data_IF_454981422198
#
_entry.id   IF_454981422198
#
_cell.length_a   1.000
_cell.length_b   1.000
_cell.length_c   1.000
_cell.angle_alpha   90.00
_cell.angle_beta   90.00
_cell.angle_gamma   90.00
#
_symmetry.space_group_name_H-M   'P 1'
#
loop_
_entity.id
_entity.type
_entity.pdbx_description
1 polymer ?
#
# COMPACT_ATOMS: atom_id res chain seq x y z
N UNK A 1 -27.84 -13.40 1.99
CA UNK A 1 -27.88 -13.30 0.45
C UNK A 1 -27.58 -11.81 0.28
N UNK A 2 -26.34 -11.51 -0.19
CA UNK A 2 -25.80 -10.24 -1.08
C UNK A 2 -26.96 -9.84 -2.22
N UNK A 3 -27.30 -8.73 -2.63
CA UNK A 3 -28.47 -8.24 -3.08
C UNK A 3 -27.98 -6.73 -4.03
N UNK A 4 -27.69 -6.33 -5.69
CA UNK A 4 -27.93 -5.35 -5.40
C UNK A 4 -29.12 -4.79 -6.41
N UNK A 5 -29.60 -3.55 -6.00
CA UNK A 5 -31.08 -3.15 -6.24
C UNK A 5 -31.99 -4.37 -6.09
N UNK A 6 -32.12 -4.49 -4.81
CA UNK A 6 -33.22 -6.12 -4.83
C UNK A 6 -32.36 -7.33 -5.93
N UNK A 7 -31.61 -7.29 -6.33
CA UNK A 7 -31.76 -8.45 -7.23
C UNK A 7 -30.38 -9.75 -6.58
N UNK A 8 -30.60 -10.63 -6.35
CA UNK A 8 -29.25 -11.45 -5.51
C UNK A 8 -28.58 -11.88 -6.50
N UNK A 9 -27.28 -11.51 -6.10
CA UNK A 9 -26.00 -11.78 -6.82
C UNK A 9 -25.68 -13.44 -6.81
N UNK A 10 -25.60 -13.70 -7.92
CA UNK A 10 -24.82 -15.07 -8.51
C UNK A 10 -23.18 -15.35 -7.92
N UNK A 11 -23.04 -16.80 -6.81
CA UNK A 11 -22.23 -17.10 -6.43
C UNK A 11 -21.60 -18.62 -7.06
N UNK A 12 -20.01 -19.02 -6.95
CA UNK A 12 -19.38 -19.86 -7.28
C UNK A 12 -19.53 -20.80 -5.32
N UNK A 13 -18.93 -21.79 -5.22
CA UNK A 13 -18.54 -22.29 -3.95
C UNK A 13 -17.77 -21.87 -3.49
N UNK A 14 -16.87 -21.40 -4.11
CA UNK A 14 -15.57 -20.18 -3.33
C UNK A 14 -15.71 -19.39 -3.01
N UNK A 15 -17.27 -18.77 -2.84
CA UNK A 15 -17.75 -17.55 -2.59
C UNK A 15 -17.62 -16.17 -3.67
N UNK A 16 -17.05 -16.55 -5.14
CA UNK A 16 -16.42 -15.47 -6.02
C UNK A 16 -18.28 -14.92 -6.70
N UNK A 17 -18.40 -14.18 -6.83
CA UNK A 17 -19.57 -13.36 -7.82
C UNK A 17 -19.54 -13.88 -8.57
N UNK A 18 -20.55 -14.80 -9.24
CA UNK A 18 -20.69 -15.12 -10.91
C UNK A 18 -21.57 -13.92 -11.86
N UNK A 19 -22.14 -13.42 -11.41
CA UNK A 19 -23.15 -12.56 -11.78
C UNK A 19 -23.66 -11.46 -10.75
N UNK A 20 -23.88 -10.67 -11.22
CA UNK A 20 -24.85 -9.20 -10.84
C UNK A 20 -26.21 -9.23 -10.74
N UNK A 21 -26.41 -10.04 -11.43
CA UNK A 21 -28.16 -9.93 -11.81
C UNK A 21 -28.45 -8.74 -12.53
N UNK A 22 -27.84 -8.27 -13.10
CA UNK A 22 -28.02 -6.98 -14.41
C UNK A 22 -27.24 -7.09 -15.42
N UNK A 23 -27.16 -8.76 -16.26
CA UNK A 23 -26.51 -8.73 -17.44
C UNK A 23 -25.00 -9.17 -17.10
N UNK A 24 -24.27 -8.41 -16.19
CA UNK A 24 -22.69 -8.45 -16.17
C UNK A 24 -22.94 -10.15 -15.17
N UNK A 25 -21.80 -10.88 -16.35
CA UNK A 25 -21.20 -12.72 -15.14
C UNK A 25 -19.69 -12.51 -15.29
N UNK A 26 -19.22 -13.11 -14.78
CA UNK A 26 -18.06 -12.85 -14.39
C UNK A 26 -17.59 -14.44 -14.40
N UNK A 27 -16.20 -14.70 -14.79
CA UNK A 27 -15.49 -16.43 -14.45
C UNK A 27 -14.50 -16.07 -13.61
N UNK A 28 -13.95 -16.99 -13.11
CA UNK A 28 -12.64 -16.77 -11.68
C UNK A 28 -11.42 -18.01 -12.39
N UNK A 29 -10.47 -17.70 -12.48
CA UNK A 29 -9.83 -18.70 -12.32
C UNK A 29 -9.19 -19.53 -11.15
N UNK A 30 -8.81 -20.99 -11.43
CA UNK A 30 -8.20 -21.60 -10.18
C UNK A 30 -8.03 -20.75 -9.09
N UNK A 31 -7.22 -19.42 -8.78
CA UNK A 31 -6.53 -18.66 -7.64
C UNK A 31 -7.64 -17.88 -7.47
N UNK A 32 -8.68 -17.81 -7.98
CA UNK A 32 -9.47 -16.80 -7.48
C UNK A 32 -9.81 -15.64 -8.04
N UNK A 33 -9.36 -15.05 -8.93
CA UNK A 33 -8.87 -13.89 -9.70
C UNK A 33 -9.83 -14.10 -11.29
N UNK A 34 -10.82 -12.87 -11.41
CA UNK A 34 -11.39 -12.51 -12.20
C UNK A 34 -10.79 -12.95 -13.93
N UNK A 35 -11.19 -13.96 -14.28
CA UNK A 35 -10.85 -14.17 -15.43
C UNK A 35 -11.54 -13.93 -16.86
N UNK A 36 -12.43 -13.54 -16.76
CA UNK A 36 -13.57 -13.11 -18.10
C UNK A 36 -14.54 -12.17 -17.93
N UNK A 37 -14.97 -11.02 -18.05
CA UNK A 37 -15.92 -10.28 -17.72
C UNK A 37 -16.84 -10.22 -19.34
N UNK A 38 -18.31 -10.76 -19.01
CA UNK A 38 -19.46 -10.35 -20.19
C UNK A 38 -20.14 -9.21 -19.58
N UNK A 39 -20.65 -8.97 -20.67
CA UNK A 39 -21.88 -7.97 -20.38
C UNK A 39 -23.26 -8.76 -21.83
N UNK A 40 -24.14 -8.78 -21.08
CA UNK A 40 -25.54 -9.66 -21.66
C UNK A 40 -25.15 -10.63 -22.62
N UNK A 41 -24.32 -11.56 -22.04
CA UNK A 41 -23.29 -12.73 -22.48
C UNK A 41 -22.84 -12.47 -23.89
N UNK A 42 -22.33 -11.42 -23.76
CA UNK A 42 -21.34 -11.21 -24.76
C UNK A 42 -19.88 -10.93 -24.06
N UNK A 43 -19.05 -11.63 -24.47
CA UNK A 43 -17.82 -11.39 -24.05
C UNK A 43 -16.94 -9.98 -24.45
N UNK A 44 -16.78 -9.19 -22.96
CA UNK A 44 -15.72 -8.11 -23.17
C UNK A 44 -14.39 -7.99 -23.08
N UNK A 45 -14.45 -8.84 -22.24
CA UNK A 45 -12.96 -9.01 -21.43
C UNK A 45 -12.49 -10.36 -21.10
N UNK A 46 -11.11 -10.72 -21.08
CA UNK A 46 -10.41 -11.43 -20.37
C UNK A 46 -9.03 -11.41 -19.87
N UNK A 47 -8.51 -11.77 -18.32
CA UNK A 47 -7.87 -10.95 -17.80
C UNK A 47 -6.97 -12.28 -17.55
N UNK A 48 -5.36 -12.01 -17.34
CA UNK A 48 -4.37 -12.95 -16.95
C UNK A 48 -3.55 -12.56 -15.91
N UNK A 49 -2.71 -13.43 -15.09
CA UNK A 49 -2.11 -13.25 -13.85
C UNK A 49 -0.80 -14.04 -13.73
N UNK A 50 0.06 -13.20 -13.09
CA UNK A 50 1.46 -14.11 -12.76
C UNK A 50 1.25 -15.12 -11.60
N UNK A 51 2.44 -15.85 -11.26
CA UNK A 51 2.56 -16.58 -10.27
C UNK A 51 2.54 -15.21 -8.76
N UNK A 52 2.54 -14.04 -9.04
CA UNK A 52 2.68 -13.22 -8.28
C UNK A 52 1.42 -12.73 -8.08
N UNK A 53 0.14 -13.21 -8.42
CA UNK A 53 -1.11 -12.39 -8.75
C UNK A 53 -1.47 -11.32 -9.56
N UNK A 54 -0.39 -10.88 -9.84
CA UNK A 54 -0.15 -9.35 -10.65
C UNK A 54 -1.25 -9.82 -12.23
N UNK A 55 -1.43 -8.90 -12.20
CA UNK A 55 -2.65 -8.88 -13.84
C UNK A 55 -1.15 -8.64 -14.55
N UNK A 56 -1.05 -9.61 -15.66
CA UNK A 56 0.02 -9.15 -17.08
C UNK A 56 -0.45 -8.73 -18.16
N UNK A 57 -1.36 -9.34 -18.26
CA UNK A 57 -2.33 -8.66 -19.71
C UNK A 57 -4.26 -8.57 -19.41
N UNK A 58 -4.94 -7.97 -20.30
CA UNK A 58 -6.11 -7.72 -20.69
C UNK A 58 -6.21 -7.68 -22.03
N UNK A 59 -7.33 -8.60 -22.54
CA UNK A 59 -7.49 -8.52 -24.14
C UNK A 59 -8.86 -8.10 -23.98
N UNK A 60 -9.58 -7.18 -25.14
CA UNK A 60 -10.67 -6.54 -25.00
C UNK A 60 -11.35 -7.04 -26.34
N UNK A 61 -12.57 -7.14 -26.09
CA UNK A 61 -13.62 -8.03 -27.10
C UNK A 61 -14.95 -7.49 -27.54
N UNK A 62 -15.01 -7.98 -28.62
CA UNK A 62 -16.79 -7.91 -28.44
C UNK A 62 -17.12 -8.92 -29.42
N UNK A 63 -18.09 -9.53 -28.21
CA UNK A 63 -18.30 -10.89 -28.85
C UNK A 63 -16.40 -11.39 -29.25
N UNK A 64 -16.84 -12.47 -30.00
CA UNK A 64 -15.89 -12.97 -30.54
C UNK A 64 -14.46 -12.25 -31.57
N UNK A 65 -14.60 -10.77 -31.01
CA UNK A 65 -14.01 -10.07 -32.34
C UNK A 65 -13.00 -9.48 -31.54
N UNK A 66 -11.72 -9.55 -31.20
CA UNK A 66 -10.50 -8.70 -30.52
C UNK A 66 -10.46 -7.27 -30.54
N UNK A 67 -10.70 -5.93 -29.81
CA UNK A 67 -9.99 -4.75 -29.90
C UNK A 67 -8.89 -4.25 -29.58
N UNK A 68 -8.22 -5.47 -28.80
CA UNK A 68 -6.83 -5.01 -28.43
C UNK A 68 -6.38 -5.57 -26.92
N UNK A 69 -5.28 -5.63 -26.87
CA UNK A 69 -4.83 -6.16 -25.71
C UNK A 69 -3.29 -5.03 -24.98
N UNK A 70 -4.06 -4.81 -23.75
CA UNK A 70 -3.02 -4.07 -22.66
C UNK A 70 -2.03 -4.70 -21.68
N UNK A 71 -1.18 -4.84 -21.98
CA UNK A 71 0.27 -5.89 -21.13
C UNK A 71 0.77 -4.55 -20.04
N UNK A 72 0.72 -5.17 -18.90
CA UNK A 72 1.10 -4.54 -17.49
C UNK A 72 2.54 -4.74 -17.27
N UNK A 73 2.74 -3.59 -16.61
CA UNK A 73 4.75 -4.17 -16.46
C UNK A 73 4.45 -3.08 -14.79
N UNK A 74 5.51 -3.80 -14.27
CA UNK A 74 5.37 -3.58 -12.62
C UNK A 74 6.89 -3.55 -12.19
N UNK A 75 7.59 -2.80 -11.33
CA UNK A 75 8.35 -2.66 -10.51
C UNK A 75 8.71 -4.12 -9.91
N UNK A 76 9.58 -4.13 -9.23
CA UNK A 76 9.81 -4.61 -8.13
C UNK A 76 9.44 -4.78 -6.68
N UNK A 77 8.44 -3.80 -6.48
CA UNK A 77 7.51 -3.79 -5.35
C UNK A 77 6.12 -3.85 -5.95
N UNK A 78 6.08 -4.03 -7.15
CA UNK A 78 4.27 -4.66 -7.86
C UNK A 78 3.75 -3.57 -7.74
N UNK A 79 4.64 -2.01 -8.27
CA UNK A 79 3.35 -0.99 -8.41
C UNK A 79 3.06 -1.08 -10.49
N UNK A 80 2.65 -0.29 -10.60
CA UNK A 80 2.21 -0.32 -12.27
C UNK A 80 3.45 0.30 -12.30
N UNK A 81 4.37 0.11 -13.00
CA UNK A 81 4.90 1.42 -14.19
C UNK A 81 4.24 1.80 -15.54
N UNK A 82 4.47 0.80 -16.01
CA UNK A 82 3.42 1.00 -17.85
C UNK A 82 3.26 0.21 -18.51
N UNK A 83 2.32 0.66 -19.28
CA UNK A 83 1.53 -0.42 -20.22
C UNK A 83 2.03 -0.35 -21.41
N UNK A 84 1.81 -1.52 -22.36
CA UNK A 84 1.80 -1.29 -23.57
C UNK A 84 1.19 -2.39 -24.20
N UNK A 85 1.13 -1.55 -25.36
CA UNK A 85 -0.27 -3.18 -26.41
C UNK A 85 0.72 -4.46 -27.10
N UNK A 86 0.01 -4.90 -27.18
CA UNK A 86 0.56 -6.48 -27.36
C UNK A 86 2.03 -6.20 -28.56
N UNK A 87 2.09 -5.31 -29.05
CA UNK A 87 3.39 -5.53 -29.72
C UNK A 87 4.22 -4.60 -29.48
N UNK A 88 4.16 -4.18 -28.06
CA UNK A 88 4.91 -3.70 -27.06
C UNK A 88 5.36 -1.84 -27.66
N UNK A 89 3.93 -0.94 -28.09
CA UNK A 89 4.15 0.09 -28.00
C UNK A 89 3.67 0.29 -26.68
N UNK A 90 4.55 1.88 -26.53
CA UNK A 90 3.82 2.16 -24.77
C UNK A 90 2.66 2.72 -25.04
N UNK A 91 1.71 3.07 -24.18
CA UNK A 91 0.27 3.38 -23.96
C UNK A 91 0.61 4.36 -22.63
N UNK A 92 1.57 4.01 -21.67
CA UNK A 92 1.19 5.01 -20.74
C UNK A 92 2.27 4.41 -19.65
N UNK A 93 2.98 5.79 -18.91
CA UNK A 93 4.30 5.49 -17.86
C UNK A 93 3.51 5.63 -16.61
N UNK A 94 3.81 5.37 -15.53
CA UNK A 94 3.55 5.99 -14.25
C UNK A 94 4.33 6.17 -13.51
N UNK A 95 4.67 7.58 -13.08
CA UNK A 95 6.12 8.11 -12.08
C UNK A 95 4.91 8.12 -10.61
N UNK A 96 5.87 7.37 -9.60
CA UNK A 96 5.40 7.90 -7.84
C UNK A 96 6.87 8.67 -7.45
N UNK A 97 6.76 8.62 -6.29
CA UNK A 97 7.47 9.63 -5.59
C UNK A 97 7.95 8.01 -4.39
N UNK A 98 8.95 8.17 -4.02
CA UNK A 98 9.29 7.65 -2.67
C UNK A 98 8.53 6.38 -2.05
N UNK A 99 7.28 6.96 -1.50
CA UNK A 99 6.29 6.41 -0.33
C UNK A 99 5.40 5.54 -1.44
N UNK A 100 5.11 5.69 -2.79
CA UNK A 100 4.53 5.32 -3.70
C UNK A 100 3.34 5.91 -4.23
N UNK A 101 3.35 6.98 -4.01
CA UNK A 101 2.15 8.21 -4.44
C UNK A 101 2.10 8.40 -5.69
N UNK A 102 1.12 8.14 -6.40
CA UNK A 102 1.18 9.01 -8.10
C UNK A 102 1.45 10.58 -8.32
N UNK A 103 2.71 10.35 -8.77
CA UNK A 103 2.84 11.92 -9.64
C UNK A 103 2.03 12.35 -10.84
N UNK A 104 2.69 11.52 -11.73
CA UNK A 104 2.13 12.02 -13.09
C UNK A 104 2.25 10.82 -13.82
N UNK A 105 1.52 10.67 -15.38
CA UNK A 105 1.73 9.79 -16.17
C UNK A 105 1.90 10.05 -17.18
N UNK A 106 2.90 9.89 -18.31
CA UNK A 106 3.33 10.22 -19.06
C UNK A 106 2.53 8.84 -20.52
N UNK A 107 1.16 9.69 -21.10
CA UNK A 107 0.46 9.16 -21.88
C UNK A 107 1.15 9.29 -23.59
N UNK A 108 1.47 8.17 -24.25
CA UNK A 108 1.76 8.18 -25.44
C UNK A 108 1.08 8.58 -26.15
N UNK A 109 1.38 9.39 -27.46
CA UNK A 109 1.18 9.80 -28.73
C UNK A 109 0.13 8.57 -29.52
N UNK A 110 -1.15 8.81 -29.66
CA UNK A 110 -2.03 8.08 -30.51
C UNK A 110 -2.56 6.91 -29.21
N UNK A 111 -2.17 6.97 -27.85
CA UNK A 111 -2.81 5.84 -27.13
C UNK A 111 -4.07 6.13 -27.25
N UNK A 112 -4.87 4.83 -26.39
CA UNK A 112 -6.52 4.69 -25.85
C UNK A 112 -6.28 6.06 -25.24
N UNK A 113 -5.28 6.43 -24.36
CA UNK A 113 -5.08 7.51 -23.29
C UNK A 113 -4.85 8.84 -23.52
N UNK A 114 -4.68 9.17 -24.60
CA UNK A 114 -3.98 10.41 -25.21
C UNK A 114 -4.33 10.39 -26.73
N UNK A 115 -5.22 11.59 -27.02
CA UNK A 115 -5.94 11.75 -28.64
C UNK A 115 -4.91 12.40 -29.35
N UNK A 116 -3.91 12.53 -28.86
CA UNK A 116 -2.83 13.86 -29.83
C UNK A 116 -1.74 13.13 -30.55
N UNK A 117 -1.15 13.70 -30.85
CA UNK A 117 0.02 12.93 -31.84
C UNK A 117 1.52 13.44 -30.71
N UNK A 118 1.21 14.17 -29.78
CA UNK A 118 2.54 14.24 -29.07
C UNK A 118 2.42 13.70 -27.31
N UNK A 119 3.63 12.78 -27.29
CA UNK A 119 3.31 12.39 -25.28
C UNK A 119 2.51 13.82 -24.87
N UNK A 120 1.88 13.16 -23.54
CA UNK A 120 1.29 14.27 -22.77
C UNK A 120 1.74 13.62 -21.57
N UNK A 121 2.33 15.02 -20.72
CA UNK A 121 2.90 14.47 -19.17
C UNK A 121 1.46 14.88 -18.63
N UNK A 122 0.38 14.13 -17.68
CA UNK A 122 -0.53 14.45 -16.82
C UNK A 122 0.15 14.02 -15.43
N UNK A 123 -0.19 15.31 -14.57
CA UNK A 123 0.27 15.40 -13.39
C UNK A 123 -0.95 15.30 -12.75
N UNK A 124 -0.57 14.28 -11.68
CA UNK A 124 -1.34 13.49 -10.83
C UNK A 124 -1.84 14.22 -9.15
N UNK A 125 -2.72 15.27 -8.92
CA UNK A 125 -3.36 15.47 -7.34
C UNK A 125 -3.86 14.67 -6.77
N UNK A 126 -3.48 14.10 -5.54
CA UNK A 126 -4.09 13.12 -5.21
C UNK A 126 -4.48 13.64 -3.52
N UNK A 127 -5.65 13.06 -3.37
CA UNK A 127 -5.99 13.37 -1.62
C UNK A 127 -5.01 12.84 -0.84
N UNK A 128 -5.52 12.88 0.33
CA UNK A 128 -4.90 12.39 1.54
C UNK A 128 -4.41 11.10 1.84
N UNK A 129 -5.36 10.12 0.84
CA UNK A 129 -5.11 8.60 0.80
C UNK A 129 -4.02 8.05 -0.50
N UNK A 130 -3.51 8.96 -1.01
CA UNK A 130 -2.66 8.98 -2.46
C UNK A 130 -3.79 9.13 -3.70
N UNK A 131 -5.14 8.74 -3.31
CA UNK A 131 -6.05 8.13 -4.64
C UNK A 131 -5.38 9.33 -5.54
N UNK A 132 -5.87 9.08 -6.72
CA UNK A 132 -5.67 10.85 -7.51
C UNK A 132 -7.15 10.97 -7.78
N UNK A 133 -7.09 12.37 -7.49
CA UNK A 133 -8.79 13.22 -7.54
C UNK A 133 -9.00 14.32 -8.69
N UNK A 134 -7.62 14.79 -9.20
CA UNK A 134 -7.41 15.81 -10.38
C UNK A 134 -6.34 15.58 -10.82
N UNK A 135 -5.97 15.77 -12.48
CA UNK A 135 -4.96 15.55 -13.21
C UNK A 135 -5.12 16.86 -13.66
N UNK A 136 -3.76 17.50 -13.87
CA UNK A 136 -3.27 18.29 -14.66
C UNK A 136 -2.54 18.62 -16.00
N UNK A 137 -2.28 19.59 -17.15
CA UNK A 137 -1.33 19.32 -18.53
C UNK A 137 -0.11 20.46 -17.57
N UNK A 138 0.62 20.44 -19.00
CA UNK A 138 1.50 20.76 -18.78
C UNK A 138 1.17 22.46 -18.79
N UNK A 139 0.53 23.40 -19.12
CA UNK A 139 -0.02 24.43 -18.96
C UNK A 139 -0.68 24.83 -17.80
N UNK A 140 -0.90 23.47 -16.64
CA UNK A 140 -1.59 23.63 -15.44
C UNK A 140 -2.95 23.75 -15.53
N UNK A 141 -3.63 23.29 -16.63
CA UNK A 141 -4.99 23.46 -17.10
C UNK A 141 -5.68 21.71 -16.12
N UNK A 142 -6.60 21.75 -15.87
CA UNK A 142 -7.42 20.47 -15.61
C UNK A 142 -8.01 19.65 -16.46
N UNK A 143 -7.47 18.49 -17.00
CA UNK A 143 -7.80 17.68 -17.78
C UNK A 143 -8.71 16.28 -17.39
N UNK A 144 -8.71 15.98 -16.23
CA UNK A 144 -9.35 14.96 -15.45
C UNK A 144 -9.85 15.46 -14.16
N UNK A 145 -11.13 15.04 -13.59
CA UNK A 145 -11.10 14.99 -12.39
C UNK A 145 -12.16 13.66 -11.79
N UNK A 146 -12.00 13.35 -10.59
CA UNK A 146 -12.53 12.00 -9.84
C UNK A 146 -12.90 12.75 -8.91
N UNK A 147 -14.19 13.68 -8.64
CA UNK A 147 -15.39 13.86 -7.33
C UNK A 147 -15.91 12.31 -6.96
N UNK A 148 -15.17 11.66 -6.19
CA UNK A 148 -16.15 10.42 -5.90
C UNK A 148 -16.42 10.15 -4.31
N UNK A 149 -17.46 9.49 -4.24
CA UNK A 149 -17.98 9.29 -2.76
C UNK A 149 -16.82 8.45 -1.82
N UNK A 150 -17.29 8.10 -0.27
CA UNK A 150 -16.41 7.00 0.33
C UNK A 150 -15.94 5.71 -0.53
N UNK A 151 -16.63 5.34 -1.32
CA UNK A 151 -16.02 3.60 -1.83
C UNK A 151 -16.05 3.96 -3.37
N UNK A 152 -15.83 5.38 -4.29
CA UNK A 152 -15.63 5.08 -5.54
C UNK A 152 -16.68 5.28 -6.09
N UNK A 153 -18.28 5.23 -6.18
CA UNK A 153 -19.36 5.25 -6.88
C UNK A 153 -18.99 5.49 -8.25
N UNK A 154 -18.63 6.46 -8.62
CA UNK A 154 -18.38 7.49 -9.59
C UNK A 154 -17.66 7.14 -10.79
N UNK A 155 -17.74 7.74 -11.92
CA UNK A 155 -17.09 8.07 -13.04
C UNK A 155 -16.65 9.02 -13.16
N UNK A 156 -15.58 9.14 -13.35
CA UNK A 156 -14.70 10.67 -14.02
C UNK A 156 -14.91 11.30 -14.76
N UNK A 157 -14.73 12.75 -14.70
CA UNK A 157 -15.11 13.77 -16.05
C UNK A 157 -13.56 13.97 -16.70
N UNK A 158 -13.52 13.53 -18.12
CA UNK A 158 -12.33 13.12 -18.38
C UNK A 158 -12.09 14.19 -20.05
N UNK A 159 -13.34 15.15 -19.42
CA UNK A 159 -12.74 16.69 -20.12
C UNK A 159 -13.15 17.95 -19.39
N UNK A 160 -12.82 18.23 -18.54
CA UNK A 160 -13.29 18.81 -17.58
C UNK A 160 -12.85 20.36 -18.06
N UNK A 161 -12.21 20.77 -19.15
CA UNK A 161 -11.15 22.26 -20.07
C UNK A 161 -12.45 22.07 -21.15
N UNK A 162 -13.12 21.40 -21.90
CA UNK A 162 -14.19 21.28 -22.51
C UNK A 162 -13.61 21.43 -24.53
N UNK A 163 -12.15 20.49 -24.41
CA UNK A 163 -11.67 21.15 -25.27
C UNK A 163 -12.32 19.88 -26.46
N UNK A 164 -12.48 18.77 -26.38
CA UNK A 164 -13.13 18.11 -27.27
C UNK A 164 -11.72 16.95 -26.88
N UNK A 165 -10.85 16.64 -26.18
CA UNK A 165 -9.95 16.08 -25.60
C UNK A 165 -10.33 14.57 -24.59
N UNK A 166 -10.33 13.58 -24.85
CA UNK A 166 -10.55 12.49 -23.36
C UNK A 166 -9.19 12.71 -22.53
N UNK A 167 -9.12 12.69 -21.56
CA UNK A 167 -7.74 12.62 -20.50
C UNK A 167 -7.79 10.86 -19.89
N UNK A 168 -7.44 10.12 -19.60
CA UNK A 168 -8.00 8.55 -19.40
C UNK A 168 -6.68 8.63 -18.07
N UNK A 169 -7.38 8.46 -16.75
CA UNK A 169 -6.51 8.47 -15.91
C UNK A 169 -7.66 6.90 -15.15
N UNK A 170 -6.59 5.73 -15.19
CA UNK A 170 -7.55 4.48 -14.97
C UNK A 170 -7.00 3.86 -13.15
N UNK A 171 -5.92 5.14 -12.99
CA UNK A 171 -5.78 4.46 -10.79
C UNK A 171 -7.06 5.39 -10.11
N UNK A 172 -7.09 4.18 -9.16
CA UNK A 172 -8.58 4.41 -8.07
C UNK A 172 -7.60 4.64 -6.97
N UNK A 173 -8.38 3.99 -5.58
CA UNK A 173 -7.63 3.89 -4.63
C UNK A 173 -6.30 3.50 -4.63
N UNK A 174 -5.28 3.41 -4.07
CA UNK A 174 -4.11 2.95 -3.75
C UNK A 174 -4.06 1.36 -3.67
N UNK A 175 -3.20 0.62 -4.97
CA UNK A 175 -3.43 -0.63 -5.15
C UNK A 175 -4.41 -0.87 -6.35
N UNK A 176 -5.19 0.34 -6.48
CA UNK A 176 -6.99 -0.19 -7.51
C UNK A 176 -6.39 0.24 -9.35
N UNK A 177 -6.57 -0.46 -10.09
CA UNK A 177 -6.69 0.16 -11.70
C UNK A 177 -8.40 -0.49 -12.26
N UNK A 178 -8.90 0.93 -12.77
CA UNK A 178 -10.23 0.84 -12.98
C UNK A 178 -10.31 -0.02 -14.79
N UNK A 179 -11.12 -0.62 -14.19
CA UNK A 179 -11.66 -1.74 -16.14
C UNK A 179 -12.90 -1.55 -16.34
N UNK A 180 -12.27 -0.02 -17.42
CA UNK A 180 -14.03 0.38 -18.35
C UNK A 180 -15.02 -0.09 -18.90
N UNK A 181 -14.48 -1.53 -19.04
CA UNK A 181 -15.45 -2.36 -19.87
C UNK A 181 -16.22 -3.24 -18.72
N UNK A 182 -15.84 -3.21 -17.65
CA UNK A 182 -16.60 -3.87 -16.39
C UNK A 182 -17.35 -2.66 -15.32
N UNK A 183 -16.59 -1.61 -15.04
CA UNK A 183 -16.92 -0.92 -13.88
C UNK A 183 -16.43 -0.65 -12.81
N UNK A 184 -15.65 -2.45 -12.57
CA UNK A 184 -14.71 -3.01 -11.75
C UNK A 184 -13.36 -2.51 -11.25
N UNK A 185 -13.00 -2.30 -10.16
CA UNK A 185 -11.62 -2.04 -9.90
C UNK A 185 -11.01 -3.39 -9.64
N UNK A 186 -9.92 -4.16 -10.65
CA UNK A 186 -9.18 -4.75 -10.44
C UNK A 186 -7.99 -4.21 -9.24
N UNK A 187 -7.57 -4.71 -7.95
CA UNK A 187 -6.88 -4.37 -6.91
C UNK A 187 -5.72 -6.00 -6.71
N UNK A 188 -5.15 -6.11 -7.43
CA UNK A 188 -4.08 -7.25 -6.93
C UNK A 188 -4.74 -8.60 -7.10
N UNK A 189 -4.79 -8.90 -5.70
CA UNK A 189 -5.30 -10.05 -5.37
C UNK A 189 -6.91 -10.01 -5.14
N UNK A 190 -7.62 -9.41 -5.63
CA UNK A 190 -9.14 -9.43 -5.52
C UNK A 190 -9.60 -7.94 -6.27
N UNK A 191 -10.52 -8.51 -6.88
CA UNK A 191 -11.19 -7.56 -7.69
C UNK A 191 -12.22 -6.75 -6.76
N UNK A 192 -12.44 -5.17 -6.80
CA UNK A 192 -13.52 -4.24 -6.36
C UNK A 192 -14.72 -3.87 -6.82
N UNK A 193 -16.29 -3.67 -6.66
CA UNK A 193 -17.14 -3.13 -6.94
C UNK A 193 -17.53 -1.92 -6.00
N UNK A 194 -16.91 -1.16 -6.73
CA UNK A 194 -17.19 0.50 -5.80
C UNK A 194 -18.95 0.29 -6.02
N UNK A 195 -19.99 -0.20 -6.29
CA UNK A 195 -21.24 0.06 -6.35
C UNK A 195 -22.06 -0.50 -5.31
N UNK A 196 -21.33 -2.04 -4.91
CA UNK A 196 -21.42 -2.36 -3.61
C UNK A 196 -20.85 -2.34 -2.62
N UNK A 197 -19.52 -1.20 -2.46
CA UNK A 197 -18.42 -0.66 -1.60
C UNK A 197 -17.57 -1.86 -1.01
N UNK A 198 -17.48 -2.95 -1.69
CA UNK A 198 -16.66 -4.08 -1.30
C UNK A 198 -16.06 -4.97 -2.09
N UNK A 199 -15.52 -5.83 -2.28
CA UNK A 199 -14.92 -7.22 -2.74
C UNK A 199 -15.23 -8.00 -3.29
N UNK A 200 -15.98 -8.57 -4.62
CA UNK A 200 -16.75 -9.53 -5.43
C UNK A 200 -16.18 -10.96 -5.16
N UNK A 201 -14.40 -11.25 -4.87
CA UNK A 201 -14.22 -12.57 -4.72
C UNK A 201 -13.52 -12.36 -2.92
N UNK A 202 -13.78 -13.69 -2.03
CA UNK A 202 -13.48 -13.72 -1.03
C UNK A 202 -12.24 -13.71 -0.58
N UNK A 203 -11.76 -13.25 0.78
CA UNK A 203 -10.51 -12.64 1.10
C UNK A 203 -9.69 -13.90 0.75
N UNK A 204 -8.53 -13.80 0.10
CA UNK A 204 -7.10 -14.93 0.34
C UNK A 204 -6.81 -15.19 1.58
N UNK A 205 -6.60 -14.40 2.18
CA UNK A 205 -6.40 -14.94 3.61
C UNK A 205 -7.42 -15.04 4.81
N UNK A 206 -8.53 -15.58 4.00
CA UNK A 206 -9.93 -15.65 4.93
C UNK A 206 -10.15 -14.94 6.10
N UNK A 207 -10.35 -15.06 7.31
CA UNK A 207 -11.15 -14.27 8.34
C UNK A 207 -9.54 -13.25 8.66
N UNK A 208 -8.27 -13.98 8.81
CA UNK A 208 -7.41 -12.94 8.88
C UNK A 208 -7.83 -11.18 8.59
N UNK A 209 -8.68 -10.78 7.22
CA UNK A 209 -8.28 -9.85 6.86
C UNK A 209 -9.62 -9.37 7.76
N UNK A 210 -9.95 -9.90 8.31
CA UNK A 210 -11.41 -9.51 9.47
C UNK A 210 -12.81 -10.72 8.82
N UNK A 211 -13.41 -10.54 9.47
CA UNK A 211 -14.98 -11.20 9.97
C UNK A 211 -15.66 -11.22 8.83
N UNK A 212 -15.87 -10.21 8.12
CA UNK A 212 -16.55 -10.15 6.13
C UNK A 212 -15.36 -10.26 5.54
N UNK A 213 -15.08 -11.69 4.73
CA UNK A 213 -14.31 -11.87 4.13
C UNK A 213 -14.74 -10.96 2.27
N UNK A 214 -15.39 -9.83 2.34
CA UNK A 214 -15.61 -9.43 1.28
C UNK A 214 -15.40 -8.10 1.36
N UNK A 215 -14.99 -7.60 3.00
CA UNK A 215 -14.81 -6.08 3.07
C UNK A 215 -14.41 -5.37 3.01
N UNK A 216 -14.27 -3.98 1.84
CA UNK A 216 -13.11 -3.02 1.73
C UNK A 216 -12.69 -2.07 3.32
N UNK A 217 -11.53 -2.37 3.21
CA UNK A 217 -10.74 -1.69 4.54
C UNK A 217 -11.91 -1.57 5.81
N UNK A 218 -12.20 -2.76 6.37
CA UNK A 218 -13.24 -2.35 7.32
C UNK A 218 -14.49 -1.61 7.30
N UNK A 219 -14.90 -1.62 6.19
CA UNK A 219 -16.20 -0.26 6.05
C UNK A 219 -15.14 1.14 6.67
N UNK A 220 -14.24 1.24 6.36
CA UNK A 220 -13.53 3.02 6.70
C UNK A 220 -12.89 3.41 5.40
N UNK A 221 -13.23 3.61 4.41
CA UNK A 221 -12.51 3.86 3.45
C UNK A 221 -12.00 5.33 3.35
N UNK A 222 -12.57 6.27 4.23
CA UNK A 222 -11.99 7.91 4.68
C UNK A 222 -11.10 7.47 5.29
N UNK A 223 -10.30 6.24 6.12
CA UNK A 223 -9.15 6.62 6.57
C UNK A 223 -7.71 5.41 6.26
N UNK A 224 -8.73 4.23 5.77
CA UNK A 224 -7.86 3.04 5.52
C UNK A 224 -7.71 2.70 3.79
N UNK A 225 -6.84 2.45 3.21
CA UNK A 225 -6.39 1.82 2.29
C UNK A 225 -5.82 0.19 2.29
N UNK A 226 -5.96 -0.41 1.11
CA UNK A 226 -5.34 -1.90 0.98
C UNK A 226 -5.06 -2.10 -0.31
N UNK A 227 -3.90 -1.51 -0.50
CA UNK A 227 -2.89 -1.68 -1.53
C UNK A 227 -2.68 -3.18 -2.35
N UNK A 228 -2.91 -4.14 -1.86
CA UNK A 228 -2.26 -5.41 -2.19
C UNK A 228 -4.30 -6.19 -2.38
N UNK A 229 -5.24 -5.57 -1.97
CA UNK A 229 -6.31 -6.30 -2.32
C UNK A 229 -6.26 -7.46 -1.01
N UNK A 230 -5.33 -7.55 0.15
CA UNK A 230 -5.77 -8.19 1.32
C UNK A 230 -6.17 -7.89 2.32
N UNK A 231 -5.05 -6.78 2.98
CA UNK A 231 -4.44 -6.04 4.33
C UNK A 231 -4.88 -4.45 4.14
N UNK A 232 -6.01 -4.13 5.77
CA UNK A 232 -6.01 -2.73 5.27
C UNK A 232 -4.80 -2.01 6.35
N UNK A 233 -5.19 -1.15 5.67
CA UNK A 233 -4.08 -0.36 6.19
C UNK A 233 -4.18 1.66 6.50
N UNK A 234 -3.62 2.00 7.70
CA UNK A 234 -3.80 3.40 7.95
C UNK A 234 -2.39 3.76 6.86
N UNK A 235 -2.94 5.01 6.28
CA UNK A 235 -1.65 6.01 5.51
C UNK A 235 -0.76 6.58 6.63
N UNK A 236 -0.96 7.43 8.04
CA UNK A 236 0.13 7.45 8.74
C UNK A 236 1.16 6.65 9.28
N UNK A 237 0.34 4.91 8.72
CA UNK A 237 1.40 3.65 9.77
C UNK A 237 2.47 3.36 8.14
N UNK A 238 1.60 3.57 6.87
CA UNK A 238 2.45 2.89 5.46
C UNK A 238 3.82 4.19 5.37
N UNK A 239 3.96 5.26 5.62
CA UNK A 239 5.22 6.20 5.99
C UNK A 239 6.12 6.27 7.24
N UNK A 240 5.72 5.15 8.10
CA UNK A 240 6.47 5.18 9.20
C UNK A 240 7.26 3.64 9.15
N UNK A 241 6.70 2.34 8.49
CA UNK A 241 7.24 1.48 8.29
C UNK A 241 7.87 1.19 7.07
N UNK A 242 8.29 2.38 6.13
CA UNK A 242 8.54 1.89 5.02
C UNK A 242 7.49 1.14 4.13
N UNK A 243 6.53 0.76 4.13
CA UNK A 243 5.41 0.31 4.13
C UNK A 243 5.28 -0.21 2.18
N UNK A 244 6.24 0.00 1.56
CA UNK A 244 6.14 0.09 0.18
C UNK A 244 4.89 -0.34 -0.84
N UNK A 245 4.27 0.53 -1.19
CA UNK A 245 2.96 0.07 -2.00
C UNK A 245 3.06 -0.99 -3.03
N UNK A 246 2.78 -2.22 -2.21
CA UNK A 246 3.24 -3.77 -2.78
C UNK A 246 3.99 -4.81 -2.16
N UNK A 247 4.23 -4.20 -1.29
CA UNK A 247 5.65 -6.08 -0.91
C UNK A 247 4.65 -6.83 -0.58
N UNK A 248 5.05 -8.11 -1.21
CA UNK A 248 4.33 -9.38 -0.28
C UNK A 248 4.79 -10.13 1.02
N UNK A 249 5.78 -9.20 1.47
CA UNK A 249 6.01 -9.26 2.98
C UNK A 249 5.18 -9.18 3.50
N UNK A 250 4.83 -9.91 3.75
CA UNK A 250 3.54 -10.27 5.56
C UNK A 250 3.02 -11.65 5.38
N UNK A 251 3.39 -12.56 4.18
CA UNK A 251 2.75 -13.90 4.15
C UNK A 251 3.35 -15.29 5.13
N UNK A 252 4.62 -14.60 6.41
CA UNK A 252 5.07 -15.69 7.49
C UNK A 252 4.25 -15.10 8.81
N UNK A 253 3.86 -13.93 8.89
CA UNK A 253 3.51 -13.56 10.45
C UNK A 253 2.11 -13.38 11.13
N UNK A 254 1.80 -14.51 10.30
CA UNK A 254 -0.18 -15.09 10.76
C UNK A 254 -0.46 -16.17 11.09
N UNK A 255 1.02 -17.33 11.58
CA UNK A 255 0.74 -18.42 11.78
C UNK A 255 0.66 -18.74 12.82
N UNK A 256 1.09 -17.87 14.21
CA UNK A 256 0.82 -17.65 15.04
C UNK A 256 -0.30 -16.94 15.85
N UNK A 257 -1.72 -17.02 15.75
CA UNK A 257 -2.44 -17.25 16.87
C UNK A 257 -2.81 -15.48 17.17
N UNK A 258 -2.06 -14.39 16.57
CA UNK A 258 -2.68 -12.96 17.04
C UNK A 258 -3.84 -12.69 15.80
N UNK A 259 -4.74 -12.26 15.78
CA UNK A 259 -5.78 -11.83 15.30
C UNK A 259 -5.94 -10.43 16.07
N UNK A 260 -5.11 -9.57 15.35
CA UNK A 260 -5.48 -8.01 15.64
C UNK A 260 -6.34 -6.90 14.52
N UNK A 261 -7.90 -7.76 14.89
CA UNK A 261 -8.75 -6.72 14.34
C UNK A 261 -8.02 -5.33 15.22
N UNK A 262 -8.21 -4.43 15.18
CA UNK A 262 -7.96 -3.13 15.77
C UNK A 262 -8.83 -1.97 14.96
N UNK A 263 -10.12 -2.43 15.87
CA UNK A 263 -11.26 -1.24 16.29
C UNK A 263 -10.32 -0.25 16.86
N UNK A 264 -9.96 1.45 16.45
CA UNK A 264 -10.18 2.44 16.79
C UNK A 264 -8.74 2.62 18.41
N UNK A 265 -8.30 3.74 18.57
CA UNK A 265 -7.46 4.15 19.14
C UNK A 265 -6.23 3.97 19.32
N UNK A 266 -5.27 4.86 18.80
CA UNK A 266 -4.13 5.43 19.52
C UNK A 266 -3.12 4.61 20.18
N UNK A 267 -1.80 4.28 19.58
CA UNK A 267 -0.78 4.35 20.54
C UNK A 267 -0.43 2.57 20.02
N UNK A 268 1.08 2.27 19.63
CA UNK A 268 1.89 1.07 20.02
C UNK A 268 1.53 0.03 18.89
N UNK A 269 1.63 0.07 17.45
CA UNK A 269 2.24 -1.00 16.65
C UNK A 269 3.67 -1.35 16.40
N UNK A 270 4.63 -0.16 16.63
CA UNK A 270 6.09 0.40 16.34
C UNK A 270 7.05 -1.32 16.72
N UNK A 271 6.05 -1.71 17.95
CA UNK A 271 7.85 -2.21 18.24
C UNK A 271 7.82 -4.14 18.00
N UNK A 272 6.70 -4.51 17.14
CA UNK A 272 6.31 -6.23 17.59
C UNK A 272 6.57 -6.50 15.90
N UNK A 273 6.89 -5.71 14.69
CA UNK A 273 7.10 -5.86 13.78
C UNK A 273 8.30 -5.82 12.90
N UNK A 274 9.21 -5.79 14.15
CA UNK A 274 10.40 -5.34 13.49
C UNK A 274 11.34 -6.33 13.75
N UNK A 275 11.09 -7.27 15.25
CA UNK A 275 11.82 -8.62 15.59
C UNK A 275 11.36 -9.19 14.97
N UNK A 276 10.19 -9.82 13.71
CA UNK A 276 9.75 -10.76 12.76
C UNK A 276 10.65 -10.72 11.60
N UNK A 277 10.89 -9.99 10.75
CA UNK A 277 11.88 -9.61 10.13
C UNK A 277 12.72 -9.88 9.88
N UNK A 278 14.28 -10.10 11.26
CA UNK A 278 15.40 -10.13 11.12
C UNK A 278 15.87 -11.83 11.82
N UNK A 279 15.70 -12.82 11.40
CA UNK A 279 15.83 -13.90 11.21
C UNK A 279 17.39 -14.30 11.03
N UNK A 280 17.91 -14.58 12.04
CA UNK A 280 19.41 -14.89 12.30
C UNK A 280 20.52 -14.24 12.00
N UNK A 281 21.03 -13.57 12.73
CA UNK A 281 21.85 -12.61 13.66
C UNK A 281 21.89 -13.32 15.40
N UNK A 282 22.90 -14.48 15.90
CA UNK A 282 22.86 -14.64 17.01
C UNK A 282 23.54 -13.56 17.41
N UNK A 283 22.83 -12.54 18.24
CA UNK A 283 22.89 -11.55 19.34
C UNK A 283 21.79 -10.75 19.39
N UNK A 284 21.08 -11.39 20.59
CA UNK A 284 19.49 -10.60 20.65
C UNK A 284 20.19 -8.67 21.10
N UNK A 285 19.55 -8.40 20.69
CA UNK A 285 19.56 -6.84 20.93
C UNK A 285 19.38 -6.79 22.37
N UNK A 286 19.99 -6.06 22.93
CA UNK A 286 19.75 -5.53 24.84
C UNK A 286 19.01 -4.58 24.75
N UNK A 287 17.76 -4.81 25.00
CA UNK A 287 16.79 -3.75 25.89
C UNK A 287 17.10 -3.41 27.04
N UNK A 288 17.78 -2.09 27.31
CA UNK A 288 17.72 -1.73 28.08
C UNK A 288 16.32 -0.84 28.99
N UNK A 289 16.26 -1.43 30.22
CA UNK A 289 14.77 -0.91 31.06
C UNK A 289 15.37 -0.11 32.30
N UNK A 290 15.17 1.19 31.88
CA UNK A 290 15.63 2.28 32.97
C UNK A 290 14.19 1.84 33.68
N UNK A 291 14.31 1.40 35.36
CA UNK A 291 13.09 1.61 36.26
C UNK A 291 12.53 2.70 36.48
N UNK A 292 11.07 2.72 35.74
CA UNK A 292 10.26 3.91 36.44
C UNK A 292 9.58 3.44 37.39
N UNK A 293 10.09 4.16 38.98
CA UNK A 293 9.14 3.82 39.87
C UNK A 293 10.46 3.58 41.01
N UNK A 294 11.06 4.41 41.95
CA UNK A 294 11.12 4.59 43.15
C UNK A 294 12.10 5.58 43.67
N UNK A 295 11.55 7.10 44.44
CA UNK A 295 12.33 7.94 45.19
C UNK A 295 12.71 6.99 46.34
N UNK A 296 13.82 6.13 46.17
CA UNK A 296 13.64 5.49 47.59
C UNK A 296 15.13 5.15 47.75
N UNK A 297 16.20 5.33 48.42
CA UNK A 297 17.50 4.94 48.51
C UNK A 297 17.96 3.18 49.16
N UNK A 298 17.16 2.54 48.29
CA UNK A 298 17.70 0.88 48.27
C UNK A 298 17.02 -0.36 47.11
N UNK A 299 18.25 0.05 46.28
CA UNK A 299 18.03 -0.78 44.93
C UNK A 299 18.31 -2.28 45.08
N UNK A 300 16.90 -2.95 45.64
CA UNK A 300 16.95 -4.09 45.52
C UNK A 300 16.90 -4.60 43.94
N UNK A 301 17.29 -5.78 43.21
CA UNK A 301 17.21 -5.78 41.93
C UNK A 301 16.32 -6.52 41.74
N UNK A 302 15.24 -6.55 40.41
CA UNK A 302 14.18 -7.59 39.89
C UNK A 302 15.35 -8.43 38.83
N UNK A 303 15.10 -9.74 38.99
CA UNK A 303 15.65 -10.48 38.52
C UNK A 303 15.30 -10.77 36.83
N UNK A 304 16.54 -11.02 36.19
CA UNK A 304 16.87 -12.17 35.50
C UNK A 304 15.95 -12.38 34.19
N UNK A 305 16.42 -11.23 32.68
CA UNK A 305 15.99 -11.42 31.75
C UNK A 305 16.83 -11.23 29.93
N UNK A 306 17.96 -10.50 30.42
CA UNK A 306 18.99 -10.69 29.48
C UNK A 306 20.70 -10.63 30.17
N UNK A 307 21.48 -11.31 29.91
CA UNK A 307 22.79 -11.32 30.10
C UNK A 307 23.64 -10.51 29.54
N UNK A 308 23.10 -10.04 28.28
CA UNK A 308 23.88 -8.76 27.32
C UNK A 308 23.78 -7.53 28.10
N UNK A 309 22.98 -7.25 28.38
CA UNK A 309 22.94 -5.68 28.98
C UNK A 309 23.86 -5.58 29.79
N UNK A 310 24.82 -4.54 29.06
CA UNK A 310 26.05 -3.47 29.53
C UNK A 310 25.88 -2.27 30.02
N UNK A 311 25.99 -2.37 31.37
CA UNK A 311 25.86 -1.06 32.33
C UNK A 311 26.32 -0.08 32.20
N UNK A 312 26.04 1.46 31.88
CA UNK A 312 26.88 2.51 32.24
C UNK A 312 27.54 2.22 33.49
N UNK A 313 28.97 1.96 33.55
CA UNK A 313 30.26 2.38 34.69
C UNK A 313 29.75 3.86 35.77
N UNK A 314 29.38 3.66 36.71
CA UNK A 314 29.40 4.80 37.32
C UNK A 314 30.26 6.07 37.13
N UNK A 315 31.28 5.38 36.57
CA UNK A 315 32.41 6.38 35.82
C UNK A 315 32.17 7.07 34.70
N UNK A 316 31.08 6.50 33.98
CA UNK A 316 30.77 7.27 32.56
C UNK A 316 29.42 8.27 32.74
N UNK A 317 28.82 8.00 33.93
CA UNK A 317 27.25 8.67 34.26
C UNK A 317 28.10 9.83 35.22
N UNK A 318 29.14 10.16 35.85
CA UNK A 318 29.44 10.96 36.51
C UNK A 318 30.37 11.99 35.23
N UNK A 319 30.43 11.45 34.37
CA UNK A 319 30.79 12.22 32.89
C UNK A 319 30.29 13.30 32.04
N UNK A 320 28.61 12.09 32.02
CA UNK A 320 27.56 12.90 31.97
C UNK A 320 27.54 13.85 32.17
N UNK A 321 27.25 14.25 33.64
CA UNK A 321 26.62 14.71 34.87
C UNK A 321 27.48 15.73 35.05
N UNK A 322 28.81 15.91 34.83
CA UNK A 322 29.96 17.00 34.43
C UNK A 322 29.40 17.92 33.10
N UNK A 323 29.11 17.22 32.55
CA UNK A 323 28.95 17.55 30.62
C UNK A 323 27.59 18.64 31.05
N UNK A 324 26.49 18.03 32.18
CA UNK A 324 25.62 18.53 32.08
C UNK A 324 24.46 18.15 31.58
N UNK A 325 24.34 16.81 31.09
CA UNK A 325 24.06 16.05 29.57
C UNK A 325 23.27 15.05 30.83
N UNK A 326 22.12 14.94 30.64
CA UNK A 326 20.72 13.79 31.60
C UNK A 326 20.77 13.16 30.95
N UNK A 327 21.52 11.44 31.30
CA UNK A 327 21.23 10.26 30.74
C UNK A 327 20.13 9.47 30.10
N UNK A 328 18.77 10.73 30.86
CA UNK A 328 17.52 10.06 30.19
C UNK A 328 17.08 10.96 29.11
N UNK A 329 17.82 11.64 28.59
CA UNK A 329 17.72 12.30 27.48
C UNK A 329 18.36 11.76 25.97
N UNK A 330 19.12 10.70 26.49
CA UNK A 330 19.98 10.16 25.33
C UNK A 330 19.08 9.15 24.38
N UNK A 331 18.95 9.75 22.87
CA UNK A 331 18.34 8.65 22.29
C UNK A 331 19.41 7.50 21.75
N UNK A 332 18.86 6.23 21.70
CA UNK A 332 20.17 5.38 20.88
C UNK A 332 19.85 5.76 19.21
N UNK A 333 21.04 5.83 18.73
CA UNK A 333 21.20 5.80 17.38
C UNK A 333 22.38 5.13 16.82
N UNK A 334 22.11 4.13 15.74
CA UNK A 334 23.34 3.57 15.18
C UNK A 334 23.69 3.96 14.34
N UNK A 335 25.44 4.67 13.74
CA UNK A 335 25.83 4.40 12.35
C UNK A 335 26.76 3.84 12.54
N UNK A 336 27.45 3.44 11.29
CA UNK A 336 28.47 2.64 11.15
C UNK A 336 29.56 1.84 12.60
N UNK A 337 29.50 1.53 13.02
CA UNK A 337 30.01 0.61 14.00
C UNK A 337 30.62 1.68 14.79
N UNK A 338 30.36 2.97 14.98
CA UNK A 338 31.07 3.62 16.53
C UNK A 338 29.40 4.53 16.99
N UNK A 339 30.06 4.32 18.08
CA UNK A 339 28.50 4.93 19.13
C UNK A 339 29.19 6.71 19.31
N UNK A 340 28.00 7.14 18.46
CA UNK A 340 27.47 8.97 18.78
C UNK A 340 26.24 8.87 19.56
N UNK A 341 26.18 10.13 20.62
CA UNK A 341 25.67 10.80 21.05
C UNK A 341 24.98 12.06 20.48
N UNK A 342 23.74 12.49 20.48
CA UNK A 342 23.18 13.59 19.69
C UNK A 342 22.45 14.30 20.17
N UNK A 343 22.26 15.52 20.53
CA UNK A 343 21.65 16.34 20.79
C UNK A 343 21.59 17.18 19.93
N UNK A 344 20.16 18.02 19.54
CA UNK A 344 19.94 19.02 18.54
C UNK A 344 20.96 19.35 17.89
N UNK A 345 21.46 18.92 16.94
CA UNK A 345 22.54 19.97 16.19
C UNK A 345 24.07 20.10 16.20
N UNK A 346 24.42 18.56 17.44
CA UNK A 346 25.93 17.84 17.92
C UNK A 346 26.23 16.75 17.91
N UNK A 347 27.28 16.15 16.75
CA UNK A 347 27.23 14.97 16.94
C UNK A 347 28.57 15.06 17.60
N UNK A 348 28.40 13.70 18.61
CA UNK A 348 29.81 13.46 19.48
C UNK A 348 30.04 12.23 19.97
N UNK A 349 31.01 11.94 19.09
CA UNK A 349 31.77 10.67 19.54
C UNK A 349 32.56 10.10 20.12
N UNK A 350 32.03 8.91 20.69
CA UNK A 350 32.87 8.37 22.11
C UNK A 350 34.25 8.45 22.36
N UNK A 351 34.83 7.97 20.46
CA UNK A 351 35.83 8.04 20.54
C UNK A 351 36.71 9.34 20.33
N UNK A 352 35.89 10.31 20.71
CA UNK A 352 36.70 11.75 20.81
C UNK A 352 37.01 12.93 22.58
N UNK A 353 36.07 11.83 23.29
CA UNK A 353 36.56 11.27 24.67
C UNK A 353 38.09 11.07 25.22
N UNK A 354 38.60 10.86 24.85
CA UNK A 354 39.74 10.38 25.16
C UNK A 354 41.24 11.45 24.39
N UNK A 355 41.34 12.30 23.71
CA UNK A 355 42.37 12.75 23.36
C UNK A 355 42.31 14.68 23.33
N UNK A 356 41.53 15.03 24.61
CA UNK A 356 42.05 16.42 24.84
C UNK A 356 42.28 16.04 26.46
N UNK A 357 43.35 15.22 27.22
CA UNK A 357 44.03 15.85 28.07
C UNK A 357 45.13 14.97 28.07
N UNK A 358 46.04 15.69 27.29
CA UNK A 358 47.83 15.45 27.53
C UNK A 358 48.34 16.67 27.16
N UNK A 359 49.05 17.61 28.04
CA UNK A 359 50.20 18.36 28.02
C UNK A 359 51.22 18.10 27.56
#
# INVERSE_FOLDING_TARGET
>A
MDTRKGITLGRDAAGNHTSNGLGQTYAWDGHGHLSQFNLNGVQKATYFYNYQHQRTHKNLWNGSTALGTTVYHYDLQGRLLRETSSTGAVLATYIYDEAGTPLAIIQAANSPYNATTQDQVVYLHTGHLGTPRMATDSNRRIVWKWESDAFGTTVPQQDPDGDGKQTIVNLRFPGQYYDAESGLHQNWHRTYDPSLGRYISSDPIGLAGGVNAYGYVGQSPLNLIDPSGENALAVEAAEEFGYFVGSKAVAPLINWGIATATGVAGATLGTWAYDITHPESENADTTWVINENSNDDGAQCPDEGNPDDKKLSEGEIDKLKDAGINPHDLKPKRVDRNLIYSKTGMEISLSNLEKETTW
#
